data_IF_290514480002
#
_entry.id   IF_290514480002
#
_cell.length_a   1.000
_cell.length_b   1.000
_cell.length_c   1.000
_cell.angle_alpha   90.00
_cell.angle_beta   90.00
_cell.angle_gamma   90.00
#
_symmetry.space_group_name_H-M   'P 1'
#
loop_
_entity.id
_entity.type
_entity.pdbx_description
1 polymer ?
#
# COMPACT_ATOMS: atom_id res chain seq x y z
N UNK A 1 -20.74 -38.93 5.64
CA UNK A 1 -21.43 -39.77 4.74
C UNK A 1 -21.37 -39.28 3.32
N UNK A 2 -20.36 -40.13 2.24
CA UNK A 2 -20.45 -39.42 1.14
C UNK A 2 -21.58 -40.58 0.52
N UNK A 3 -22.34 -39.91 0.05
CA UNK A 3 -24.15 -40.61 -0.84
C UNK A 3 -23.32 -40.69 -2.49
N UNK A 4 -23.00 -41.83 -2.86
CA UNK A 4 -22.60 -42.59 -3.63
C UNK A 4 -24.14 -42.77 -4.81
N UNK A 5 -24.53 -41.52 -6.02
CA UNK A 5 -25.82 -42.18 -6.68
C UNK A 5 -25.31 -43.20 -7.44
N UNK A 6 -25.78 -44.35 -7.50
CA UNK A 6 -25.35 -45.50 -8.20
C UNK A 6 -26.29 -45.55 -9.45
N UNK A 7 -26.20 -44.15 -10.11
CA UNK A 7 -27.14 -44.10 -11.51
C UNK A 7 -26.03 -43.32 -12.63
N UNK A 8 -25.65 -43.91 -13.51
CA UNK A 8 -25.04 -42.63 -14.50
C UNK A 8 -26.41 -41.93 -15.37
N UNK A 9 -26.02 -40.83 -14.60
CA UNK A 9 -27.07 -39.46 -15.34
C UNK A 9 -26.70 -40.00 -16.77
N UNK A 10 -27.61 -39.84 -17.39
CA UNK A 10 -27.41 -40.12 -18.92
C UNK A 10 -27.85 -37.98 -19.31
N UNK A 11 -26.53 -37.68 -19.42
CA UNK A 11 -26.36 -35.99 -19.40
C UNK A 11 -25.44 -35.63 -19.10
N UNK A 12 -24.71 -34.18 -20.09
CA UNK A 12 -23.72 -34.06 -19.31
C UNK A 12 -23.25 -34.07 -17.74
N UNK A 13 -22.28 -34.92 -17.75
CA UNK A 13 -22.03 -34.65 -16.01
C UNK A 13 -22.04 -33.16 -15.42
N UNK A 14 -22.24 -33.15 -14.18
CA UNK A 14 -22.18 -32.15 -12.67
C UNK A 14 -21.14 -31.66 -12.65
N UNK A 15 -20.77 -30.89 -12.84
CA UNK A 15 -19.58 -29.59 -12.23
C UNK A 15 -18.87 -30.57 -10.72
N UNK A 16 -18.60 -30.40 -10.38
CA UNK A 16 -17.82 -30.92 -8.71
C UNK A 16 -18.32 -29.51 -8.35
N UNK A 17 -18.40 -29.96 -6.95
CA UNK A 17 -19.47 -28.56 -6.04
C UNK A 17 -18.03 -27.36 -5.55
N UNK A 18 -16.83 -27.25 -5.14
CA UNK A 18 -15.55 -27.27 -5.24
C UNK A 18 -15.52 -25.59 -6.41
N UNK A 19 -16.10 -26.63 -7.90
CA UNK A 19 -15.60 -26.24 -9.29
C UNK A 19 -16.53 -25.38 -9.77
N UNK A 20 -17.66 -25.48 -8.95
CA UNK A 20 -19.02 -24.46 -9.77
C UNK A 20 -19.08 -23.33 -8.50
N UNK A 21 -19.32 -22.28 -9.47
CA UNK A 21 -19.46 -21.10 -9.14
C UNK A 21 -21.03 -20.60 -8.60
N UNK A 22 -21.30 -21.20 -7.41
CA UNK A 22 -22.64 -20.95 -6.97
C UNK A 22 -23.49 -19.77 -6.29
N UNK A 23 -22.16 -18.85 -5.68
CA UNK A 23 -22.34 -18.05 -5.13
C UNK A 23 -22.92 -16.78 -5.32
N UNK A 24 -24.09 -16.58 -5.74
CA UNK A 24 -24.29 -15.15 -6.23
C UNK A 24 -24.48 -13.59 -5.29
N UNK A 25 -23.77 -12.76 -5.73
CA UNK A 25 -23.57 -11.47 -5.56
C UNK A 25 -23.88 -10.38 -6.32
N UNK A 26 -25.11 -10.05 -6.26
CA UNK A 26 -25.87 -9.04 -6.91
C UNK A 26 -24.84 -7.01 -7.06
N UNK A 27 -24.65 -6.73 -7.92
CA UNK A 27 -24.12 -5.37 -8.04
C UNK A 27 -25.02 -4.56 -8.61
N UNK A 28 -25.24 -3.37 -8.26
CA UNK A 28 -26.20 -2.22 -8.99
C UNK A 28 -25.51 -1.16 -9.74
N UNK A 29 -25.41 -1.16 -10.51
CA UNK A 29 -24.54 0.27 -11.35
C UNK A 29 -25.64 1.24 -11.58
N UNK A 30 -25.27 2.49 -11.99
CA UNK A 30 -26.08 3.27 -12.73
C UNK A 30 -25.83 3.03 -14.31
N UNK A 31 -26.53 4.30 -14.99
CA UNK A 31 -26.11 3.86 -16.68
C UNK A 31 -24.55 4.15 -16.94
N UNK A 32 -24.00 4.97 -16.20
CA UNK A 32 -22.67 5.28 -16.80
C UNK A 32 -21.59 4.39 -16.15
N UNK A 33 -21.48 4.34 -14.96
CA UNK A 33 -20.85 2.86 -14.58
C UNK A 33 -21.44 2.12 -15.32
N UNK A 34 -22.26 1.49 -15.58
CA UNK A 34 -22.12 0.14 -16.14
C UNK A 34 -21.60 0.35 -17.68
N UNK A 35 -21.70 1.19 -18.91
CA UNK A 35 -20.96 1.59 -19.66
C UNK A 35 -19.42 1.39 -19.39
N UNK A 36 -18.47 2.27 -18.43
CA UNK A 36 -17.82 2.21 -18.07
C UNK A 36 -17.38 0.45 -17.79
N UNK A 37 -17.95 -0.22 -16.95
CA UNK A 37 -17.55 -1.43 -16.77
C UNK A 37 -17.39 -2.23 -17.96
N UNK A 38 -18.55 -2.40 -18.98
CA UNK A 38 -18.60 -3.04 -20.39
C UNK A 38 -17.27 -2.73 -21.44
N UNK A 39 -17.09 -1.50 -21.48
CA UNK A 39 -15.95 -0.97 -22.11
C UNK A 39 -14.62 -1.07 -21.13
N UNK A 40 -14.78 -1.49 -20.33
CA UNK A 40 -13.45 -2.28 -19.57
C UNK A 40 -13.11 -3.57 -19.41
N UNK A 41 -14.51 -4.16 -19.39
CA UNK A 41 -14.26 -5.48 -19.73
C UNK A 41 -14.54 -6.03 -21.70
N UNK A 42 -14.43 -5.22 -22.19
CA UNK A 42 -14.29 -5.59 -23.89
C UNK A 42 -12.70 -5.19 -24.13
N UNK A 43 -12.10 -4.48 -23.50
CA UNK A 43 -10.69 -4.09 -23.53
C UNK A 43 -10.04 -4.65 -22.77
N UNK A 44 -10.80 -6.09 -21.48
CA UNK A 44 -9.79 -7.01 -20.75
C UNK A 44 -10.14 -8.48 -21.91
N UNK A 45 -11.05 -8.53 -22.45
CA UNK A 45 -11.28 -9.46 -23.76
C UNK A 45 -12.08 -10.32 -23.15
N UNK A 46 -12.87 -9.51 -22.08
CA UNK A 46 -13.77 -10.42 -21.00
C UNK A 46 -15.35 -11.07 -20.82
N UNK A 47 -16.05 -11.45 -20.48
CA UNK A 47 -17.56 -11.14 -20.75
C UNK A 47 -17.47 -10.47 -19.29
N UNK A 48 -18.63 -9.66 -19.23
CA UNK A 48 -18.96 -8.84 -17.98
C UNK A 48 -18.82 -9.56 -16.53
N UNK A 49 -18.90 -10.60 -16.25
CA UNK A 49 -19.18 -11.48 -15.05
C UNK A 49 -17.59 -12.02 -14.89
N UNK A 50 -16.81 -12.34 -15.98
CA UNK A 50 -15.47 -12.93 -15.72
C UNK A 50 -15.07 -11.57 -15.07
N UNK A 51 -14.82 -10.20 -16.13
CA UNK A 51 -14.01 -9.15 -15.78
C UNK A 51 -14.66 -8.73 -14.34
N UNK A 52 -15.96 -8.63 -13.82
CA UNK A 52 -16.22 -8.60 -11.76
C UNK A 52 -15.50 -9.48 -11.29
N UNK A 53 -15.92 -11.01 -11.43
CA UNK A 53 -15.01 -11.87 -10.75
C UNK A 53 -13.18 -11.65 -10.55
N UNK A 54 -12.97 -11.33 -11.56
CA UNK A 54 -11.35 -11.04 -11.87
C UNK A 54 -10.89 -9.76 -11.16
N UNK A 55 -11.95 -8.74 -11.61
CA UNK A 55 -11.91 -7.38 -10.29
C UNK A 55 -11.77 -7.12 -8.98
N UNK A 56 -13.05 -8.01 -8.81
CA UNK A 56 -12.99 -7.94 -6.64
C UNK A 56 -11.96 -8.92 -6.58
N UNK A 57 -11.32 -10.44 -7.04
CA UNK A 57 -10.36 -10.88 -6.82
C UNK A 57 -9.06 -10.42 -6.71
N UNK A 58 -9.00 -9.29 -7.37
CA UNK A 58 -7.06 -8.41 -8.17
C UNK A 58 -7.67 -7.52 -7.47
N UNK A 59 -8.38 -6.35 -6.96
CA UNK A 59 -8.96 -5.49 -6.92
C UNK A 59 -7.41 -5.46 -5.26
N UNK A 60 -6.63 -4.16 -5.99
CA UNK A 60 -5.52 -3.70 -4.96
C UNK A 60 -6.94 -2.46 -3.94
N UNK A 61 -6.71 -3.00 -3.12
CA UNK A 61 -7.27 -2.39 -1.93
C UNK A 61 -6.36 -1.07 -1.30
N UNK A 62 -6.20 -0.08 -1.87
CA UNK A 62 -5.14 1.16 -1.13
C UNK A 62 -5.38 1.59 0.00
N UNK A 63 -4.86 1.00 1.09
CA UNK A 63 -5.81 1.42 2.66
C UNK A 63 -4.95 2.66 2.85
N UNK A 64 -5.73 3.23 2.80
CA UNK A 64 -5.89 5.07 3.47
C UNK A 64 -4.54 5.22 4.45
N UNK A 65 -3.17 5.97 4.41
CA UNK A 65 -2.34 5.81 5.18
C UNK A 65 -3.04 6.29 6.55
N UNK A 66 -2.60 5.38 7.50
CA UNK A 66 -2.98 5.31 8.80
C UNK A 66 -2.11 6.59 9.55
N UNK A 67 -3.11 7.17 10.87
CA UNK A 67 -2.76 8.23 11.60
C UNK A 67 -1.13 7.84 11.68
N UNK A 68 -0.83 7.41 11.95
CA UNK A 68 0.78 6.29 12.03
C UNK A 68 1.68 6.71 11.39
N UNK A 69 1.26 6.21 9.82
CA UNK A 69 2.15 6.06 8.62
C UNK A 69 1.57 8.08 8.11
N UNK A 70 0.76 8.58 8.52
CA UNK A 70 0.52 10.15 8.43
C UNK A 70 2.07 11.01 9.21
N UNK A 71 2.01 10.22 10.62
CA UNK A 71 3.27 10.69 11.82
C UNK A 71 4.40 10.34 10.95
N UNK A 72 4.75 9.07 10.46
CA UNK A 72 6.23 8.52 10.30
C UNK A 72 6.63 9.74 8.91
N UNK A 73 5.24 10.47 7.90
CA UNK A 73 5.97 11.04 6.66
C UNK A 73 6.04 12.55 7.36
N UNK A 74 5.57 13.19 8.62
CA UNK A 74 6.16 14.25 8.65
C UNK A 74 7.74 14.24 9.31
N UNK A 75 7.30 13.05 10.26
CA UNK A 75 8.85 12.52 11.39
C UNK A 75 10.25 13.06 10.06
N UNK A 76 9.94 11.89 9.04
CA UNK A 76 10.61 12.27 7.92
C UNK A 76 10.85 13.29 6.88
N UNK A 77 9.74 14.42 6.84
CA UNK A 77 10.19 15.61 6.15
C UNK A 77 10.87 16.43 7.30
N UNK A 78 10.83 16.32 8.53
CA UNK A 78 11.32 16.62 10.12
C UNK A 78 13.13 16.70 9.41
N UNK A 79 13.39 15.57 9.38
CA UNK A 79 14.30 14.89 8.91
C UNK A 79 15.38 15.56 7.57
N UNK A 80 14.22 15.64 6.56
CA UNK A 80 14.98 16.43 5.09
C UNK A 80 15.39 17.72 5.69
N UNK A 81 14.94 18.32 6.22
CA UNK A 81 15.10 19.92 6.51
C UNK A 81 16.39 20.03 7.44
N UNK A 82 16.76 18.93 7.79
CA UNK A 82 17.53 19.17 9.07
C UNK A 82 18.46 18.70 8.34
N UNK A 83 18.81 17.96 7.51
CA UNK A 83 19.82 17.41 6.90
C UNK A 83 20.62 18.50 5.95
N UNK A 84 19.29 19.24 5.19
CA UNK A 84 19.66 20.08 3.99
C UNK A 84 20.23 21.30 5.13
N UNK A 85 20.02 21.85 6.27
CA UNK A 85 20.55 22.58 7.18
C UNK A 85 22.16 22.40 7.36
N UNK A 86 22.04 20.95 7.71
CA UNK A 86 23.61 20.82 7.93
C UNK A 86 24.52 20.33 6.53
N UNK A 87 23.77 20.41 5.44
CA UNK A 87 24.53 20.33 3.89
C UNK A 87 25.03 21.84 3.77
N UNK A 88 24.11 23.10 3.78
CA UNK A 88 24.40 24.47 4.00
C UNK A 88 25.36 24.74 4.78
N UNK A 89 25.41 24.26 6.02
CA UNK A 89 26.37 24.18 6.97
C UNK A 89 27.96 24.27 6.59
N UNK A 90 28.08 22.78 6.27
CA UNK A 90 29.50 22.32 5.64
C UNK A 90 29.51 22.85 4.20
N UNK A 91 29.05 23.37 3.48
CA UNK A 91 28.93 24.33 2.56
C UNK A 91 29.35 25.72 2.58
N UNK A 92 29.14 26.37 3.83
CA UNK A 92 29.74 27.41 3.88
C UNK A 92 30.93 27.51 4.95
N UNK A 93 31.22 26.72 5.93
CA UNK A 93 32.68 26.03 6.13
C UNK A 93 34.12 25.60 4.81
N UNK A 94 33.27 24.80 4.22
CA UNK A 94 34.20 24.84 2.98
C UNK A 94 34.77 25.87 2.32
N UNK A 95 33.89 27.25 1.82
CA UNK A 95 34.07 28.35 1.52
C UNK A 95 34.75 29.26 2.67
N UNK A 96 35.43 28.93 3.45
CA UNK A 96 36.31 29.48 4.50
C UNK A 96 36.00 30.23 5.66
N UNK A 97 34.70 30.34 6.21
CA UNK A 97 33.60 31.39 6.94
C UNK A 97 33.20 31.09 8.17
N UNK A 98 33.41 29.82 8.74
CA UNK A 98 32.62 29.46 9.65
C UNK A 98 33.85 29.15 10.95
N UNK A 99 33.32 29.77 11.97
CA UNK A 99 33.49 30.20 13.54
C UNK A 99 33.56 28.06 13.91
N UNK A 100 34.53 28.52 15.20
CA UNK A 100 34.22 27.23 15.46
C UNK A 100 33.18 26.90 16.93
N UNK A 101 32.56 27.73 17.20
CA UNK A 101 31.51 27.84 17.44
C UNK A 101 29.86 27.29 16.69
N UNK A 102 30.22 27.43 16.05
CA UNK A 102 29.36 27.35 14.22
C UNK A 102 29.56 25.64 13.90
N UNK A 103 30.98 25.23 14.05
CA UNK A 103 31.40 23.75 13.64
C UNK A 103 30.97 22.59 14.74
N UNK A 104 31.22 22.97 15.98
CA UNK A 104 30.95 22.42 17.44
C UNK A 104 28.87 22.78 17.72
N UNK A 105 28.21 23.67 17.31
CA UNK A 105 26.75 23.99 17.28
C UNK A 105 26.14 22.55 15.99
N UNK A 106 26.97 22.63 14.72
CA UNK A 106 26.18 21.27 13.43
C UNK A 106 26.81 20.05 13.87
N UNK A 107 28.30 20.06 14.70
CA UNK A 107 28.13 18.71 15.20
C UNK A 107 27.14 17.99 15.83
N UNK A 108 26.62 18.50 16.55
CA UNK A 108 25.40 18.32 17.80
C UNK A 108 24.11 18.28 17.01
N UNK A 109 23.82 19.26 16.12
CA UNK A 109 22.82 19.24 15.46
C UNK A 109 22.50 17.77 14.37
N UNK A 110 23.88 17.57 13.73
CA UNK A 110 24.09 16.15 13.61
C UNK A 110 23.92 14.76 14.00
N UNK A 111 24.76 14.65 15.23
CA UNK A 111 24.45 13.73 16.36
C UNK A 111 22.58 13.91 16.83
N UNK A 112 21.96 14.96 16.71
CA UNK A 112 20.61 15.32 17.22
C UNK A 112 19.76 14.15 16.56
N UNK A 113 20.52 14.52 14.65
CA UNK A 113 19.56 14.12 13.58
C UNK A 113 19.82 13.04 13.70
N UNK A 114 20.95 12.32 13.82
CA UNK A 114 21.30 10.72 13.71
C UNK A 114 20.31 9.91 15.06
N UNK A 115 20.48 10.13 16.24
CA UNK A 115 19.58 10.36 17.20
C UNK A 115 17.93 9.85 17.18
N UNK A 116 17.58 11.39 16.67
CA UNK A 116 16.34 11.27 16.10
C UNK A 116 16.03 9.91 15.01
N UNK A 117 16.91 10.11 14.08
CA UNK A 117 16.58 9.11 13.12
C UNK A 117 16.38 7.67 13.24
N UNK A 118 17.52 7.33 14.98
CA UNK A 118 17.68 5.86 15.42
C UNK A 118 16.23 5.51 16.33
N UNK A 119 15.71 6.82 16.87
CA UNK A 119 14.27 6.76 17.39
C UNK A 119 13.30 6.06 16.43
N UNK A 120 13.17 6.81 15.48
CA UNK A 120 11.96 6.41 13.88
C UNK A 120 12.03 4.90 13.69
N UNK A 121 13.55 4.45 13.70
CA UNK A 121 13.80 3.58 13.16
C UNK A 121 13.38 2.00 14.11
N UNK A 122 13.60 2.37 15.38
CA UNK A 122 13.53 1.86 16.56
C UNK A 122 11.61 1.11 16.71
N UNK A 123 11.12 2.81 17.11
CA UNK A 123 9.37 2.81 16.81
C UNK A 123 8.78 2.02 15.64
N UNK A 124 8.69 1.63 14.54
CA UNK A 124 8.26 1.60 13.63
C UNK A 124 8.69 0.44 13.12
N UNK A 125 10.06 -0.48 13.63
CA UNK A 125 10.36 -1.69 13.26
C UNK A 125 9.49 -2.43 14.60
N UNK A 126 9.25 -2.01 15.53
CA UNK A 126 9.24 -3.02 16.45
C UNK A 126 7.58 -2.44 16.88
N UNK A 127 6.85 -1.60 16.70
CA UNK A 127 5.65 -1.59 17.03
C UNK A 127 4.87 -2.57 15.95
N UNK A 128 3.94 -4.23 16.61
CA UNK A 128 3.26 -4.60 15.35
C UNK A 128 1.91 -3.42 14.99
N UNK A 129 1.35 -3.98 14.00
CA UNK A 129 0.27 -3.50 13.43
C UNK A 129 -0.56 -4.00 14.44
N UNK A 130 -1.66 -2.89 15.13
CA UNK A 130 -2.10 -2.62 15.71
C UNK A 130 -3.47 -2.03 14.83
N UNK A 131 -4.08 -3.66 14.94
CA UNK A 131 -5.35 -4.52 14.20
C UNK A 131 -6.67 -3.66 15.18
#
# INVERSE_FOLDING_TARGET
>A
MKKSNLRPAKGRPKLPADERKSIMVPVKFDIDQYQVMMDKALTAGLNRSEYIRQSALHCKVVERLTPRDVKAIRDLQGIAENLNRTAKFVGAILKGGASEEQIVRTYREIIQCKDFVLSLIKNYRNTPDSV
#
